data_IF_218037866552
#
_entry.id   IF_218037866552
#
_cell.length_a   1.000
_cell.length_b   1.000
_cell.length_c   1.000
_cell.angle_alpha   90.00
_cell.angle_beta   90.00
_cell.angle_gamma   90.00
#
_symmetry.space_group_name_H-M   'P 1'
#
loop_
_entity.id
_entity.type
_entity.pdbx_description
1 polymer ?
#
# COMPACT_ATOMS: atom_id res chain seq x y z
N UNK A 1 -0.93 -1.30 14.45
CA UNK A 1 -0.04 -0.55 14.23
C UNK A 1 1.05 -2.21 14.03
N UNK A 2 1.76 -2.69 15.34
CA UNK A 2 2.78 -3.66 14.92
C UNK A 2 2.97 -4.91 14.03
N UNK A 3 1.22 -5.57 13.96
CA UNK A 3 1.25 -6.41 12.79
C UNK A 3 1.27 -5.78 11.60
N UNK A 4 0.88 -4.69 11.50
CA UNK A 4 0.80 -3.93 9.80
C UNK A 4 2.67 -3.61 9.31
N UNK A 5 3.19 -2.98 10.29
CA UNK A 5 4.53 -2.82 10.11
C UNK A 5 5.30 -4.18 9.61
N UNK A 6 4.68 -5.96 10.57
CA UNK A 6 5.58 -6.73 10.13
C UNK A 6 5.26 -7.40 9.01
N UNK A 7 3.83 -7.01 8.31
CA UNK A 7 3.61 -7.42 6.99
C UNK A 7 4.38 -6.56 5.98
N UNK A 8 4.32 -5.42 6.11
CA UNK A 8 5.75 -4.25 5.28
C UNK A 8 6.82 -4.91 5.26
N UNK A 9 7.54 -5.35 6.49
CA UNK A 9 8.81 -5.92 6.91
C UNK A 9 9.18 -6.86 5.43
N UNK A 10 7.67 -8.06 5.73
CA UNK A 10 7.82 -9.47 4.94
C UNK A 10 8.26 -8.99 3.78
N UNK A 11 7.15 -8.04 3.10
CA UNK A 11 6.89 -7.38 1.64
C UNK A 11 7.83 -7.05 0.93
N UNK A 12 8.66 -6.23 1.97
CA UNK A 12 10.02 -5.70 1.53
C UNK A 12 11.40 -7.06 1.64
N UNK A 13 11.58 -7.86 2.62
CA UNK A 13 11.92 -8.79 2.40
C UNK A 13 11.73 -9.85 1.75
N UNK A 14 10.75 -9.91 0.70
CA UNK A 14 10.82 -10.36 -0.59
C UNK A 14 10.71 -9.53 -1.94
N UNK A 15 11.32 -8.08 -1.83
CA UNK A 15 11.24 -7.54 -2.39
C UNK A 15 10.03 -6.56 -3.36
N UNK A 16 9.10 -7.30 -2.69
CA UNK A 16 7.49 -6.95 -2.96
C UNK A 16 7.13 -5.69 -2.64
N UNK A 17 7.98 -4.61 -2.02
CA UNK A 17 7.51 -3.37 -1.88
C UNK A 17 8.98 -2.75 -1.58
N UNK A 18 8.95 -1.45 -1.97
CA UNK A 18 10.09 -0.68 -2.11
C UNK A 18 10.59 -0.29 -0.56
N UNK A 19 12.09 -0.31 -0.66
CA UNK A 19 13.03 -0.43 0.66
C UNK A 19 12.51 0.63 1.49
N UNK A 20 12.61 0.52 3.10
CA UNK A 20 12.08 1.68 3.90
C UNK A 20 10.86 1.92 3.71
N UNK A 21 10.09 1.67 3.32
CA UNK A 21 8.71 1.64 3.19
C UNK A 21 8.24 1.79 4.74
N UNK A 22 7.01 2.02 5.51
CA UNK A 22 6.23 1.54 6.85
C UNK A 22 4.96 2.69 6.70
N UNK A 23 4.75 2.02 7.82
CA UNK A 23 3.29 1.74 7.76
C UNK A 23 3.00 3.17 8.89
N UNK A 24 2.50 4.51 8.64
CA UNK A 24 2.52 5.71 9.60
C UNK A 24 0.74 5.46 10.63
N UNK A 25 0.00 4.90 10.11
CA UNK A 25 -1.29 4.71 10.38
C UNK A 25 -2.11 3.81 9.76
N UNK A 26 -2.88 2.90 10.36
CA UNK A 26 -3.38 2.06 10.10
C UNK A 26 -4.66 2.17 11.05
N UNK A 27 -6.47 2.03 10.40
CA UNK A 27 -7.83 1.70 10.56
C UNK A 27 -8.47 1.20 10.13
N UNK A 28 -9.59 0.23 10.75
CA UNK A 28 -10.91 -0.69 10.00
C UNK A 28 -11.68 -0.04 10.30
N UNK A 29 -12.55 -0.04 9.41
CA UNK A 29 -14.01 0.40 9.36
C UNK A 29 -14.99 -0.33 8.57
N UNK A 30 -15.78 -1.37 9.49
CA UNK A 30 -16.31 -2.29 8.74
C UNK A 30 -15.45 -3.35 7.62
N UNK A 31 -15.49 -3.28 6.01
CA UNK A 31 -15.15 -4.23 5.27
C UNK A 31 -14.15 -3.23 4.70
N UNK A 32 -13.79 -1.32 5.21
CA UNK A 32 -12.95 -0.91 4.77
C UNK A 32 -11.29 -0.67 5.26
N UNK A 33 -10.35 -0.48 4.72
CA UNK A 33 -9.23 -0.37 5.72
C UNK A 33 -8.58 0.97 4.95
N UNK A 34 -8.54 1.53 6.19
CA UNK A 34 -7.40 2.97 5.75
C UNK A 34 -5.98 2.25 6.28
N UNK A 35 -5.01 2.70 5.25
CA UNK A 35 -3.80 2.45 5.44
C UNK A 35 -2.91 3.84 4.94
N UNK A 36 -1.77 4.35 5.74
CA UNK A 36 -1.51 5.57 5.49
C UNK A 36 0.40 4.94 5.83
N UNK A 37 0.96 5.44 4.52
CA UNK A 37 2.04 4.93 4.52
C UNK A 37 3.15 6.12 4.36
N UNK A 38 4.32 5.98 4.88
CA UNK A 38 5.47 6.77 4.72
C UNK A 38 5.87 7.61 2.85
N UNK A 39 6.87 8.66 3.03
CA UNK A 39 7.07 9.05 1.87
C UNK A 39 8.30 8.63 0.64
N UNK A 40 9.03 7.06 1.95
CA UNK A 40 9.76 6.47 1.45
C UNK A 40 9.36 5.21 0.00
N UNK A 41 7.84 5.28 0.64
CA UNK A 41 7.32 3.82 -0.29
C UNK A 41 6.68 4.70 -1.14
N UNK A 42 5.96 5.99 -1.37
CA UNK A 42 5.86 7.33 -2.46
C UNK A 42 7.17 7.34 -3.77
N UNK A 43 8.56 7.51 -2.86
CA UNK A 43 9.78 7.68 -4.04
C UNK A 43 10.09 6.06 -4.40
N UNK A 44 9.43 5.49 -3.91
CA UNK A 44 10.18 4.32 -4.70
C UNK A 44 9.15 3.61 -5.64
N UNK A 45 7.81 3.87 -5.84
CA UNK A 45 7.04 3.52 -6.44
C UNK A 45 6.91 4.37 -7.96
N UNK A 46 7.53 5.72 -7.52
CA UNK A 46 7.58 6.69 -8.35
C UNK A 46 8.54 6.40 -9.68
N UNK A 47 10.31 5.69 -8.79
CA UNK A 47 11.18 4.89 -9.44
C UNK A 47 10.92 3.62 -10.01
N UNK A 48 9.89 3.00 -10.01
CA UNK A 48 9.40 1.70 -10.31
C UNK A 48 8.55 1.26 -11.86
N UNK A 49 8.28 2.77 -12.31
CA UNK A 49 7.65 2.83 -13.61
C UNK A 49 6.03 2.65 -13.45
N UNK A 50 5.31 1.99 -14.30
CA UNK A 50 3.65 1.56 -14.35
C UNK A 50 3.83 0.16 -13.86
N UNK A 51 4.65 -1.07 -14.70
CA UNK A 51 4.56 -2.01 -14.39
C UNK A 51 4.88 -2.56 -12.84
N UNK A 52 6.18 -1.83 -12.26
CA UNK A 52 6.73 -2.14 -11.02
C UNK A 52 6.06 -1.11 -10.22
N UNK A 53 4.85 -0.41 -10.44
CA UNK A 53 4.12 0.35 -9.33
C UNK A 53 2.91 -0.44 -9.10
N UNK A 54 2.24 -1.34 -10.58
CA UNK A 54 1.31 -1.87 -10.69
C UNK A 54 1.62 -3.49 -9.10
N UNK A 55 2.68 -3.49 -9.38
CA UNK A 55 3.04 -5.41 -9.04
C UNK A 55 3.21 -4.62 -7.33
N UNK A 56 3.35 -3.42 -7.25
CA UNK A 56 3.75 -2.84 -5.61
C UNK A 56 2.69 -2.88 -4.59
N UNK A 57 2.01 -2.28 -5.99
CA UNK A 57 0.16 -1.98 -5.13
C UNK A 57 -0.74 -2.82 -4.88
N UNK A 58 -0.75 -3.79 -6.30
CA UNK A 58 -1.27 -5.17 -5.78
C UNK A 58 -0.70 -5.73 -4.77
N UNK A 59 0.93 -6.44 -4.34
CA UNK A 59 1.36 -6.75 -3.55
C UNK A 59 0.96 -6.23 -1.94
N UNK A 60 0.90 -4.61 -1.89
CA UNK A 60 0.21 -4.14 -0.34
C UNK A 60 -1.32 -4.41 -0.21
N UNK A 61 -2.25 -3.94 -1.58
CA UNK A 61 -3.53 -3.86 -1.43
C UNK A 61 -4.00 -5.48 -0.92
N UNK A 62 -3.43 -6.37 -1.74
CA UNK A 62 -4.20 -7.74 -1.94
C UNK A 62 -3.78 -8.37 -0.35
N UNK A 63 -2.53 -8.06 -0.41
CA UNK A 63 -2.20 -8.64 1.39
C UNK A 63 -2.83 -7.93 2.34
N UNK A 64 -3.00 -6.64 2.08
CA UNK A 64 -4.00 -6.33 3.50
C UNK A 64 -5.13 -6.82 3.27
N UNK A 65 -5.75 -6.68 2.19
CA UNK A 65 -6.86 -6.76 2.53
C UNK A 65 -7.46 -8.48 3.02
N UNK A 66 -6.37 -9.54 2.36
CA UNK A 66 -6.51 -10.31 3.02
C UNK A 66 -6.28 -10.88 4.56
N UNK A 67 -5.78 -9.82 5.04
CA UNK A 67 -4.85 -10.14 6.34
C UNK A 67 -5.82 -9.19 7.10
N UNK A 68 -6.58 -8.23 6.78
CA UNK A 68 -7.62 -7.66 7.73
C UNK A 68 -8.78 -7.98 6.91
N UNK A 69 -9.18 -8.94 6.35
CA UNK A 69 -10.34 -9.41 6.20
C UNK A 69 -11.78 -8.36 5.64
N UNK A 70 -11.24 -7.53 4.63
CA UNK A 70 -11.68 -6.32 4.03
C UNK A 70 -11.64 -5.84 2.76
N UNK A 71 -12.58 -5.51 1.92
CA UNK A 71 -12.51 -5.68 0.49
C UNK A 71 -12.42 -4.63 0.05
N UNK A 72 -11.81 -3.63 0.51
CA UNK A 72 -11.44 -1.95 0.16
C UNK A 72 -10.34 -1.74 1.14
N UNK A 73 -9.29 -1.14 0.29
CA UNK A 73 -8.48 -0.34 0.96
C UNK A 73 -8.14 1.05 0.38
N UNK A 74 -8.20 2.34 1.19
CA UNK A 74 -7.78 3.40 0.86
C UNK A 74 -5.94 3.67 1.60
N UNK A 75 -5.38 3.95 0.15
CA UNK A 75 -3.98 4.05 1.06
C UNK A 75 -3.87 5.69 0.98
N UNK A 76 -3.36 5.90 1.62
CA UNK A 76 -2.24 7.74 1.57
C UNK A 76 -0.76 7.18 1.97
N UNK A 77 -0.33 8.86 2.03
CA UNK A 77 1.20 9.03 1.97
C UNK A 77 0.84 10.40 2.77
N UNK A 78 1.80 10.27 4.38
CA UNK A 78 1.41 11.41 5.05
C UNK A 78 0.37 11.86 4.98
N UNK A 79 -1.06 11.07 5.53
CA UNK A 79 -1.92 11.40 5.62
C UNK A 79 -2.92 11.55 4.29
N UNK A 80 -2.48 12.09 3.32
CA UNK A 80 -2.95 12.54 1.82
C UNK A 80 -2.59 11.67 0.99
N UNK A 81 -4.04 11.74 -0.12
CA UNK A 81 -3.63 11.03 -1.55
C UNK A 81 -2.80 11.91 -2.09
N UNK A 82 -2.23 10.78 -3.01
CA UNK A 82 -0.81 10.97 -3.91
C UNK A 82 -1.07 10.43 -4.77
N UNK A 83 -0.39 11.17 -5.94
CA UNK A 83 -0.05 10.32 -7.74
C UNK A 83 1.37 9.96 -7.54
N UNK A 84 1.70 9.23 -8.39
CA UNK A 84 2.88 8.52 -8.98
C UNK A 84 3.58 9.41 -10.01
N UNK A 85 2.33 9.72 -10.83
CA UNK A 85 2.55 10.72 -12.40
C UNK A 85 1.84 9.52 -13.52
N UNK A 86 1.58 8.26 -12.99
CA UNK A 86 0.81 7.18 -13.63
C UNK A 86 0.16 6.76 -13.27
N UNK A 87 -0.54 6.86 -11.80
CA UNK A 87 -2.05 6.48 -11.59
C UNK A 87 -2.03 7.38 -10.33
N UNK A 88 -3.32 7.86 -10.24
CA UNK A 88 -3.95 8.79 -8.85
C UNK A 88 -4.57 7.94 -7.95
N UNK A 89 -4.16 7.98 -6.93
CA UNK A 89 -4.44 7.21 -5.53
C UNK A 89 -5.55 8.31 -4.57
N UNK A 90 -6.53 8.52 -5.18
CA UNK A 90 -7.40 9.27 -4.63
C UNK A 90 -8.73 8.48 -3.85
N UNK A 91 -8.98 7.40 -4.52
CA UNK A 91 -9.91 6.52 -4.07
C UNK A 91 -10.13 4.87 -3.10
N UNK A 92 -10.56 4.41 -3.02
CA UNK A 92 -10.57 3.24 -2.24
C UNK A 92 -10.26 2.27 -3.10
N UNK A 93 -9.30 1.37 -3.21
CA UNK A 93 -8.67 0.00 -4.07
C UNK A 93 -9.25 -1.20 -3.35
N UNK A 94 -9.65 -2.07 -4.42
CA UNK A 94 -9.98 -3.19 -4.55
C UNK A 94 -8.91 -4.24 -4.53
N UNK A 95 -8.89 -5.74 -4.86
CA UNK A 95 -7.76 -6.46 -4.93
C UNK A 95 -8.04 -6.32 -6.67
N UNK A 96 -6.21 -6.64 -6.93
CA UNK A 96 -5.64 -6.78 -7.83
C UNK A 96 -5.42 -7.58 -8.75
N UNK A 97 -5.55 -7.81 -10.08
CA UNK A 97 -5.45 -9.04 -10.52
C UNK A 97 -4.50 -9.06 -11.50
N UNK A 98 -4.31 -10.34 -11.75
CA UNK A 98 -2.39 -10.33 -12.21
C UNK A 98 -2.94 -11.48 -13.42
#
# INVERSE_FOLDING_TARGET
>A
MAYAQAIVAQLIAHDALPKDSEVLAISKDGDALSLDMNEAFLAGLRASGSTGEFLYMGSLVNTFLDNFNCTTVRVTVEGQPFSTGHTEYDKPLQAFTF
#
